data_IF_473275560209
#
_entry.id   IF_473275560209
#
_cell.length_a   1.000
_cell.length_b   1.000
_cell.length_c   1.000
_cell.angle_alpha   90.00
_cell.angle_beta   90.00
_cell.angle_gamma   90.00
#
_symmetry.space_group_name_H-M   'P 1'
#
loop_
_entity.id
_entity.type
_entity.pdbx_description
1 polymer ?
#
# COMPACT_ATOMS: atom_id res chain seq x y z
N UNK A 1 -16.50 -6.75 -9.36
CA UNK A 1 -15.94 -6.67 -7.91
C UNK A 1 -15.60 -5.79 -7.59
N UNK A 2 -15.82 -4.39 -6.04
CA UNK A 2 -15.26 -3.20 -6.59
C UNK A 2 -14.25 -2.93 -5.63
N UNK A 3 -12.85 -2.19 -5.63
CA UNK A 3 -11.68 -2.80 -4.92
C UNK A 3 -11.69 -1.46 -3.72
N UNK A 4 -11.63 -1.79 -2.81
CA UNK A 4 -11.22 -1.03 -1.66
C UNK A 4 -10.13 -0.12 -1.66
N UNK A 5 -10.12 1.09 -1.61
CA UNK A 5 -8.32 1.89 -1.07
C UNK A 5 -8.50 1.88 0.25
N UNK A 6 -7.07 2.51 1.11
CA UNK A 6 -6.81 3.05 2.12
C UNK A 6 -6.08 4.41 1.90
N UNK A 7 -6.88 5.31 1.74
CA UNK A 7 -6.24 6.39 1.12
C UNK A 7 -6.30 7.77 2.50
N UNK A 8 -7.25 7.39 3.24
CA UNK A 8 -7.76 8.20 4.31
C UNK A 8 -8.23 7.25 5.37
N UNK A 9 -8.55 7.96 6.74
CA UNK A 9 -9.41 7.37 8.21
C UNK A 9 -10.78 7.22 7.41
N UNK A 10 -11.14 8.44 6.51
CA UNK A 10 -12.61 8.06 6.59
C UNK A 10 -13.20 7.36 5.15
N UNK A 11 -12.33 6.40 4.59
CA UNK A 11 -12.70 5.67 3.53
C UNK A 11 -13.33 4.12 4.31
N UNK A 12 -13.35 4.11 5.51
CA UNK A 12 -13.48 3.13 6.45
C UNK A 12 -14.50 3.60 7.49
N UNK A 13 -15.71 2.57 8.08
CA UNK A 13 -16.45 2.79 9.37
C UNK A 13 -15.30 3.22 10.78
N UNK A 14 -16.10 2.90 11.70
CA UNK A 14 -15.40 3.01 12.96
C UNK A 14 -15.36 1.51 13.15
N UNK A 15 -16.34 1.15 12.97
CA UNK A 15 -16.34 -0.63 13.22
C UNK A 15 -15.09 -1.28 12.33
N UNK A 16 -15.58 -0.77 10.96
CA UNK A 16 -14.14 -1.56 10.15
C UNK A 16 -12.72 -1.19 10.69
N UNK A 17 -12.08 0.34 10.85
CA UNK A 17 -11.38 0.62 11.78
C UNK A 17 -10.57 -0.42 13.23
N UNK A 18 -11.76 -0.84 14.08
CA UNK A 18 -11.69 -1.35 15.14
C UNK A 18 -11.25 -2.79 14.79
N UNK A 19 -11.84 -3.37 13.57
CA UNK A 19 -11.70 -4.44 13.15
C UNK A 19 -10.20 -4.81 12.83
N UNK A 20 -9.71 -3.72 12.27
CA UNK A 20 -8.37 -3.52 11.57
C UNK A 20 -7.07 -3.79 12.35
N UNK A 21 -7.70 -2.60 13.51
CA UNK A 21 -6.88 -2.88 15.02
C UNK A 21 -6.59 -4.25 15.43
N UNK A 22 -7.63 -4.38 16.01
CA UNK A 22 -8.09 -5.75 16.54
C UNK A 22 -7.26 -6.95 15.81
N UNK A 23 -7.56 -6.73 14.13
CA UNK A 23 -7.08 -7.98 13.49
C UNK A 23 -5.18 -7.98 13.54
N UNK A 24 -4.66 -6.79 13.48
CA UNK A 24 -2.78 -6.08 13.48
C UNK A 24 -2.56 -7.04 14.98
N UNK A 25 -3.53 -6.63 15.57
CA UNK A 25 -2.92 -7.49 17.09
C UNK A 25 -2.96 -8.85 17.13
N UNK A 26 -3.70 -9.41 16.69
CA UNK A 26 -3.71 -10.88 16.79
C UNK A 26 -2.30 -11.11 15.93
N UNK A 27 -2.21 -10.62 14.69
CA UNK A 27 -1.21 -11.00 13.83
C UNK A 27 0.18 -10.47 14.42
N UNK A 28 0.31 -9.56 14.69
CA UNK A 28 1.86 -9.16 16.05
C UNK A 28 2.02 -10.11 16.74
N UNK A 29 1.34 -10.70 17.29
CA UNK A 29 1.32 -11.69 18.65
C UNK A 29 1.63 -12.96 17.81
N UNK A 30 1.57 -13.52 16.90
CA UNK A 30 1.77 -14.31 15.96
C UNK A 30 3.11 -14.34 16.02
N UNK A 31 3.30 -13.39 14.93
CA UNK A 31 4.83 -13.16 14.56
C UNK A 31 5.47 -12.62 15.85
N UNK A 32 5.33 -12.28 16.78
CA UNK A 32 6.14 -12.14 18.46
C UNK A 32 6.26 -13.54 18.91
N UNK A 33 5.70 -14.78 18.43
CA UNK A 33 5.78 -16.18 18.64
C UNK A 33 6.56 -16.95 17.39
N UNK A 34 7.02 -16.47 16.56
CA UNK A 34 7.73 -16.95 15.19
C UNK A 34 6.64 -18.11 14.69
N UNK A 35 5.26 -18.27 14.67
CA UNK A 35 3.62 -18.61 14.78
C UNK A 35 3.80 -18.28 13.32
N UNK A 36 3.87 -19.46 11.84
CA UNK A 36 3.62 -18.47 10.60
C UNK A 36 2.11 -18.50 10.66
N UNK A 37 2.08 -17.01 9.91
CA UNK A 37 0.24 -16.74 9.66
C UNK A 37 0.68 -16.34 7.63
N UNK A 38 0.34 -17.28 6.86
CA UNK A 38 0.67 -16.30 5.49
C UNK A 38 -0.07 -16.54 4.69
N UNK A 39 -1.21 -15.48 5.19
CA UNK A 39 -2.39 -15.14 3.94
C UNK A 39 -2.05 -14.60 2.87
N UNK A 40 -0.83 -14.09 2.26
CA UNK A 40 -0.35 -13.52 1.31
C UNK A 40 0.76 -13.99 0.51
N UNK A 41 -0.16 -15.59 0.39
CA UNK A 41 1.66 -16.10 -0.45
C UNK A 41 1.50 -16.21 -1.66
N UNK A 42 2.27 -15.33 -2.10
CA UNK A 42 2.45 -15.35 -3.87
C UNK A 42 1.72 -13.95 -4.41
N UNK A 43 1.73 -13.30 -3.48
CA UNK A 43 1.19 -11.85 -3.29
C UNK A 43 2.39 -10.98 -3.29
N UNK A 44 1.93 -10.03 -4.51
CA UNK A 44 2.92 -9.06 -5.02
C UNK A 44 2.01 -7.72 -4.56
N UNK A 45 3.07 -6.62 -3.45
CA UNK A 45 3.05 -5.57 -2.86
C UNK A 45 4.42 -4.33 -3.57
N UNK A 46 3.43 -3.97 -4.70
CA UNK A 46 4.82 -2.72 -5.30
C UNK A 46 4.15 -1.36 -4.01
N UNK A 47 5.67 -1.09 -4.12
CA UNK A 47 6.10 0.69 -2.96
C UNK A 47 6.20 1.34 -3.79
N UNK A 48 5.50 2.53 -4.33
CA UNK A 48 5.60 3.80 -4.80
C UNK A 48 6.47 4.95 -4.27
N UNK A 49 8.20 4.91 -3.92
CA UNK A 49 7.90 6.20 -2.88
C UNK A 49 8.33 7.24 -3.40
N UNK A 50 7.79 8.33 -3.38
CA UNK A 50 8.15 9.90 -3.70
C UNK A 50 9.19 10.77 -3.05
N UNK A 51 8.37 10.16 -1.48
CA UNK A 51 9.52 10.90 -0.60
C UNK A 51 10.23 9.64 0.38
N UNK A 52 11.46 9.83 0.85
CA UNK A 52 12.60 9.09 1.37
C UNK A 52 11.62 8.72 2.70
N UNK A 53 11.25 7.29 2.98
CA UNK A 53 11.11 6.55 4.90
C UNK A 53 11.77 5.41 4.67
N UNK A 54 12.43 5.40 5.75
CA UNK A 54 13.49 4.25 6.30
C UNK A 54 12.40 3.29 6.73
N UNK A 55 10.97 3.50 7.64
CA UNK A 55 10.34 3.36 8.19
C UNK A 55 9.41 2.36 7.26
N UNK A 56 8.84 3.50 6.93
CA UNK A 56 7.58 3.04 6.21
C UNK A 56 7.89 1.95 5.04
N UNK A 57 9.35 2.07 4.62
CA UNK A 57 9.63 0.71 3.90
C UNK A 57 9.86 0.13 4.30
N UNK A 58 10.57 -0.68 5.64
CA UNK A 58 11.23 -1.77 6.23
C UNK A 58 9.97 -2.03 6.58
N UNK A 59 8.46 -1.55 6.90
CA UNK A 59 7.72 -1.74 8.01
C UNK A 59 6.69 -2.70 7.28
N UNK A 60 6.70 -2.53 5.86
CA UNK A 60 5.74 -3.15 4.64
C UNK A 60 6.64 -3.92 4.06
N UNK A 61 7.75 -4.12 3.59
CA UNK A 61 8.73 -4.76 3.11
C UNK A 61 8.49 -6.46 4.48
N UNK A 62 9.08 -6.05 5.37
CA UNK A 62 8.95 -6.99 6.13
C UNK A 62 7.61 -8.27 6.73
N UNK A 63 6.54 -6.45 6.70
CA UNK A 63 5.12 -6.95 6.84
C UNK A 63 5.39 -8.37 5.93
N UNK A 64 5.22 -7.74 4.56
CA UNK A 64 4.72 -8.50 3.18
C UNK A 64 5.26 -10.02 3.15
N UNK A 65 6.48 -10.24 4.14
CA UNK A 65 7.56 -11.01 3.88
C UNK A 65 6.85 -12.50 4.78
N UNK A 66 6.77 -11.55 5.89
CA UNK A 66 6.15 -12.36 7.08
C UNK A 66 4.61 -12.76 7.00
N UNK A 67 3.80 -12.19 6.19
CA UNK A 67 2.54 -12.83 5.34
C UNK A 67 2.51 -13.44 4.12
N UNK A 68 3.64 -14.03 3.93
CA UNK A 68 3.98 -14.71 2.79
C UNK A 68 4.34 -14.56 1.51
N UNK A 69 4.25 -12.72 1.18
CA UNK A 69 4.27 -12.37 -0.01
C UNK A 69 5.56 -12.04 -0.36
N UNK A 70 5.69 -10.92 -1.25
CA UNK A 70 7.30 -10.03 -1.41
C UNK A 70 6.45 -8.90 -2.04
N UNK A 71 7.49 -7.79 -1.66
CA UNK A 71 7.52 -6.35 -2.16
C UNK A 71 8.58 -5.72 -2.96
N UNK A 72 7.97 -5.10 -4.35
CA UNK A 72 8.99 -4.31 -4.93
C UNK A 72 9.09 -2.90 -4.53
N UNK A 73 10.19 -2.22 -4.34
CA UNK A 73 10.13 -0.61 -4.11
C UNK A 73 10.48 -0.57 -5.10
N UNK A 74 9.88 1.29 -5.86
CA UNK A 74 9.59 1.34 -7.02
C UNK A 74 10.30 3.32 -6.53
N UNK A 75 11.29 3.64 -6.46
CA UNK A 75 11.50 4.84 -6.31
C UNK A 75 11.33 5.95 -7.58
N UNK A 76 11.00 6.89 -7.22
CA UNK A 76 10.64 8.59 -7.73
C UNK A 76 11.03 8.24 -9.61
N UNK A 77 12.29 8.44 -9.33
CA UNK A 77 13.67 7.28 -10.63
C UNK A 77 12.75 6.70 -11.55
N UNK A 78 12.43 5.59 -11.12
CA UNK A 78 11.96 4.50 -11.35
C UNK A 78 10.68 4.42 -12.09
N UNK A 79 9.66 5.12 -11.61
CA UNK A 79 8.35 5.44 -11.41
C UNK A 79 7.58 6.73 -12.57
N UNK A 80 8.13 7.84 -12.29
CA UNK A 80 8.30 8.88 -13.06
C UNK A 80 6.71 9.55 -12.97
N UNK A 81 5.80 9.15 -12.26
CA UNK A 81 5.31 9.62 -11.91
C UNK A 81 4.58 11.00 -11.85
N UNK A 82 3.87 11.44 -12.38
CA UNK A 82 3.26 13.04 -12.36
C UNK A 82 4.48 13.54 -13.82
N UNK A 83 4.98 12.54 -14.16
CA UNK A 83 6.03 12.91 -15.21
C UNK A 83 6.68 12.55 -16.49
N UNK A 84 6.07 13.16 -17.36
CA UNK A 84 5.64 12.49 -18.76
C UNK A 84 5.33 11.61 -18.85
N UNK A 85 4.75 10.63 -18.10
CA UNK A 85 3.57 9.86 -18.27
C UNK A 85 2.68 10.19 -17.25
N UNK A 86 1.46 9.82 -18.11
CA UNK A 86 0.19 10.45 -16.93
C UNK A 86 0.08 9.00 -15.87
N UNK A 87 -0.45 9.56 -14.64
CA UNK A 87 -0.54 8.53 -13.66
C UNK A 87 -1.83 7.21 -13.81
N UNK A 88 -2.71 8.06 -14.50
CA UNK A 88 -4.02 6.80 -14.89
C UNK A 88 -3.26 5.77 -15.70
N UNK A 89 -2.00 6.22 -16.76
CA UNK A 89 -1.14 5.06 -17.40
C UNK A 89 -0.49 4.14 -16.65
N UNK A 90 0.28 4.64 -15.55
CA UNK A 90 0.98 3.97 -14.71
C UNK A 90 -0.02 3.39 -13.86
N UNK A 91 -0.78 3.92 -13.47
CA UNK A 91 -1.88 3.28 -12.23
C UNK A 91 -2.52 1.59 -13.52
N UNK A 92 -2.88 1.82 -14.89
CA UNK A 92 -3.53 0.85 -15.40
C UNK A 92 -2.11 -0.03 -15.53
N UNK A 93 -0.81 0.24 -16.20
CA UNK A 93 0.30 -1.25 -16.09
C UNK A 93 0.90 -1.47 -14.98
N UNK A 94 0.88 -0.68 -13.91
CA UNK A 94 1.39 -1.33 -12.51
C UNK A 94 0.70 -2.31 -11.82
N UNK A 95 -0.65 -1.91 -11.86
CA UNK A 95 -1.81 -3.15 -10.94
C UNK A 95 -2.28 -4.08 -11.76
N UNK A 96 -1.58 -4.04 -13.06
CA UNK A 96 -1.92 -5.90 -13.95
C UNK A 96 -0.96 -6.56 -13.64
N UNK A 97 0.47 -6.12 -13.14
CA UNK A 97 1.58 -6.93 -12.70
C UNK A 97 1.52 -7.62 -10.88
N UNK A 98 0.70 -6.27 -10.41
CA UNK A 98 0.73 -6.84 -8.32
C UNK A 98 -0.51 -7.07 -7.85
N UNK A 99 -0.59 -7.21 -6.57
CA UNK A 99 -1.96 -7.41 -6.55
C UNK A 99 -2.27 -6.42 -5.36
N UNK A 100 -1.11 -5.43 -4.66
CA UNK A 100 -1.32 -4.28 -3.68
C UNK A 100 -0.78 -3.29 -3.90
N UNK A 101 -0.75 -1.92 -4.04
CA UNK A 101 0.31 -1.12 -4.47
C UNK A 101 0.63 -0.33 -3.26
N UNK A 102 1.07 0.62 -2.59
CA UNK A 102 1.36 1.50 -1.27
C UNK A 102 1.88 2.76 -2.01
N UNK A 103 1.46 3.92 -1.52
CA UNK A 103 2.32 5.04 -2.56
C UNK A 103 2.31 6.18 -1.23
N UNK A 104 4.01 6.21 -1.28
CA UNK A 104 3.98 7.86 -0.55
C UNK A 104 4.68 8.95 -1.61
N UNK A 105 4.08 10.30 -1.51
CA UNK A 105 3.99 11.16 -2.63
C UNK A 105 3.56 12.50 -1.47
N UNK A 106 3.55 13.21 -2.38
CA UNK A 106 3.42 14.71 -1.64
C UNK A 106 1.71 15.06 -1.93
N UNK A 107 1.08 15.24 -2.84
CA UNK A 107 -0.30 15.80 -3.34
C UNK A 107 -1.36 14.35 -2.79
N UNK A 108 -2.40 14.90 -2.65
CA UNK A 108 -3.27 13.54 -2.12
C UNK A 108 -3.97 13.91 -3.86
N UNK A 109 -4.21 14.59 -4.52
CA UNK A 109 -4.63 14.14 -5.88
C UNK A 109 -3.68 13.03 -6.43
N UNK A 110 -2.29 13.29 -6.45
CA UNK A 110 -2.01 12.07 -7.11
C UNK A 110 -2.38 10.34 -6.66
N UNK A 111 -2.79 10.39 -5.49
CA UNK A 111 -3.11 8.94 -5.07
C UNK A 111 -4.44 8.92 -4.94
N UNK A 112 -5.19 9.82 -5.20
CA UNK A 112 -6.34 9.36 -5.68
C UNK A 112 -7.02 9.47 -6.97
N UNK A 113 -6.09 9.83 -8.05
CA UNK A 113 -5.95 9.81 -9.20
C UNK A 113 -5.13 8.22 -9.68
N UNK A 114 -4.77 8.14 -9.33
CA UNK A 114 -3.53 6.55 -9.39
C UNK A 114 -4.82 5.61 -8.87
N UNK A 115 -5.51 5.83 -7.66
CA UNK A 115 -6.68 4.81 -7.12
C UNK A 115 -7.47 4.70 -8.36
N UNK A 116 -8.26 5.32 -8.74
CA UNK A 116 -9.39 5.85 -9.56
C UNK A 116 -9.35 4.92 -11.06
N UNK A 117 -8.15 4.71 -10.94
CA UNK A 117 -7.81 3.81 -12.56
C UNK A 117 -6.68 2.30 -11.85
N UNK A 118 -6.58 1.98 -10.73
CA UNK A 118 -6.25 0.88 -10.06
C UNK A 118 -6.97 -0.72 -10.03
N UNK A 119 -6.68 -1.69 -10.41
CA UNK A 119 -7.47 -2.74 -10.50
C UNK A 119 -7.32 -3.43 -9.16
N UNK A 120 -6.24 -2.76 -8.33
CA UNK A 120 -6.08 -3.48 -7.05
C UNK A 120 -6.04 -2.53 -5.74
N UNK A 121 -5.95 -3.41 -4.60
CA UNK A 121 -6.38 -1.98 -3.51
C UNK A 121 -4.71 -1.08 -3.58
N UNK A 122 -4.94 0.56 -3.24
CA UNK A 122 -4.09 1.50 -3.01
C UNK A 122 -4.01 1.67 -1.25
N UNK A 123 -2.60 1.41 -1.02
CA UNK A 123 -2.66 2.41 0.61
C UNK A 123 -1.84 3.25 0.38
N UNK A 124 -2.11 4.39 1.02
CA UNK A 124 -1.73 5.59 1.72
C UNK A 124 -0.53 5.71 2.38
N UNK A 125 0.51 5.94 1.79
CA UNK A 125 1.98 5.77 2.82
C UNK A 125 2.35 7.06 3.10
N UNK A 126 1.94 8.24 2.79
CA UNK A 126 1.56 9.29 3.73
C UNK A 126 1.37 10.37 2.01
N UNK A 127 -0.03 11.05 1.80
CA UNK A 127 0.77 12.45 1.41
C UNK A 127 0.56 13.94 2.70
N UNK A 128 1.05 14.83 1.98
CA UNK A 128 0.74 15.91 2.05
C UNK A 128 -0.47 16.47 3.43
N UNK A 129 -2.08 15.83 3.51
CA UNK A 129 -3.02 15.89 4.07
C UNK A 129 -3.49 14.72 5.10
N UNK A 130 -2.65 13.45 3.90
CA UNK A 130 -3.46 11.80 5.08
C UNK A 130 -2.30 11.22 4.81
N UNK A 131 -2.12 10.34 6.41
CA UNK A 131 -1.27 9.51 6.64
C UNK A 131 -2.11 8.43 7.60
N UNK A 132 -2.82 7.43 6.85
CA UNK A 132 -3.56 6.46 7.40
C UNK A 132 -2.87 5.31 8.12
N UNK A 133 -1.67 5.25 7.93
CA UNK A 133 -1.05 4.23 8.22
C UNK A 133 -0.19 5.02 9.46
#
# INVERSE_FOLDING_TARGET
MTVRHFLQLNDFTREEIDHLIERTHWIKQRFKRYEPYRPLIDRTLAMVFEKHSTRTRVSFEAGMMQLGGHAINLATRDTQLGRGEPIEDVARVITRMVDIVMIRTFEQAIIERFAAHSRVPVINGITDQHHPC
#
